data_IF_922048673062
#
_entry.id   IF_922048673062
#
_cell.length_a   1.000
_cell.length_b   1.000
_cell.length_c   1.000
_cell.angle_alpha   90.00
_cell.angle_beta   90.00
_cell.angle_gamma   90.00
#
_symmetry.space_group_name_H-M   'P 1'
#
loop_
_entity.id
_entity.type
_entity.pdbx_description
1 polymer ?
#
# COMPACT_ATOMS: atom_id res chain seq x y z
N UNK A 1 1.95 14.74 74.02
CA UNK A 1 0.41 14.76 72.84
C UNK A 1 0.77 14.18 71.54
N UNK A 2 0.45 12.97 71.01
CA UNK A 2 0.85 12.61 69.97
C UNK A 2 -0.70 12.69 69.00
N UNK A 3 -0.86 13.17 67.93
CA UNK A 3 -1.37 12.94 66.62
C UNK A 3 -1.47 11.82 65.63
N UNK A 4 -2.06 10.56 66.25
CA UNK A 4 -2.40 9.81 64.80
C UNK A 4 -3.03 9.81 63.64
N UNK A 5 -2.26 9.56 62.37
CA UNK A 5 -2.83 9.81 61.41
C UNK A 5 -1.86 8.06 60.34
N UNK A 6 -3.48 7.37 60.14
CA UNK A 6 -3.49 6.24 59.65
C UNK A 6 -2.89 5.74 58.06
N UNK A 7 -2.09 5.47 57.63
CA UNK A 7 -1.99 5.48 55.98
C UNK A 7 -3.26 5.50 55.05
N UNK A 8 -3.22 6.28 54.17
CA UNK A 8 -3.71 6.06 52.77
C UNK A 8 -4.00 5.42 52.01
N UNK A 9 -4.37 3.92 51.83
CA UNK A 9 -4.77 3.54 50.75
C UNK A 9 -4.36 4.05 49.02
N UNK A 10 -2.97 3.34 48.67
CA UNK A 10 -2.54 3.82 47.07
C UNK A 10 -3.45 3.00 46.18
N UNK A 11 -4.70 2.99 45.74
CA UNK A 11 -5.14 1.87 45.10
C UNK A 11 -4.72 2.46 43.34
N UNK A 12 -3.82 1.45 43.01
CA UNK A 12 -3.44 2.00 41.73
C UNK A 12 -4.15 1.32 40.35
N UNK A 13 -4.27 2.71 39.90
CA UNK A 13 -5.08 2.24 38.34
C UNK A 13 -3.73 2.09 37.68
N UNK A 14 -4.52 1.02 36.78
CA UNK A 14 -3.96 0.10 35.89
C UNK A 14 -4.32 1.20 34.61
N UNK A 15 -2.56 1.77 33.89
CA UNK A 15 -2.62 2.55 32.70
C UNK A 15 -3.25 1.51 31.53
N UNK A 16 -4.42 1.32 31.16
CA UNK A 16 -4.92 1.16 29.96
C UNK A 16 -4.03 1.81 28.43
N UNK A 17 -3.59 1.04 28.18
CA UNK A 17 -2.67 2.00 26.92
C UNK A 17 -3.73 1.85 25.74
N UNK A 18 -4.11 3.44 26.09
CA UNK A 18 -4.61 3.79 24.32
C UNK A 18 -3.98 3.82 23.24
N UNK A 19 -4.52 2.58 22.62
CA UNK A 19 -4.63 2.47 21.21
C UNK A 19 -4.47 3.60 20.83
N UNK A 20 -4.04 4.52 20.31
CA UNK A 20 -4.69 5.51 18.89
C UNK A 20 -4.60 5.04 17.64
N UNK A 21 -5.77 4.64 17.26
CA UNK A 21 -6.30 4.32 16.01
C UNK A 21 -5.57 5.59 15.12
N UNK A 22 -5.54 5.22 14.07
CA UNK A 22 -4.80 6.39 13.19
C UNK A 22 -5.67 5.80 12.32
N UNK A 23 -6.79 6.66 12.55
CA UNK A 23 -8.53 6.80 11.60
C UNK A 23 -7.65 7.64 10.52
N UNK A 24 -7.33 6.84 9.07
CA UNK A 24 -7.00 8.27 8.04
C UNK A 24 -8.78 9.22 8.07
N UNK A 25 -8.71 9.96 8.32
CA UNK A 25 -10.37 10.79 8.33
C UNK A 25 -10.40 11.02 6.71
N UNK A 26 -11.00 10.12 5.89
CA UNK A 26 -11.88 10.41 4.81
C UNK A 26 -12.65 12.01 4.81
N UNK A 27 -12.62 12.83 4.16
CA UNK A 27 -13.33 14.13 4.38
C UNK A 27 -14.82 13.48 3.61
N UNK A 28 -15.55 13.57 4.46
CA UNK A 28 -16.95 12.95 3.98
C UNK A 28 -17.76 14.64 3.88
N UNK A 29 -18.32 14.88 2.80
CA UNK A 29 -18.66 16.05 1.79
C UNK A 29 -20.08 15.41 1.87
N UNK A 30 -21.40 15.38 2.42
CA UNK A 30 -22.64 14.55 2.37
C UNK A 30 -23.22 15.41 0.98
N UNK A 31 -23.54 14.67 -0.05
CA UNK A 31 -24.51 15.67 -0.95
C UNK A 31 -25.78 14.62 -1.13
N UNK A 32 -27.13 14.67 -0.51
CA UNK A 32 -28.33 14.78 -0.65
C UNK A 32 -28.51 14.09 -2.49
N UNK A 33 -28.90 12.98 -2.82
CA UNK A 33 -29.81 13.05 -4.15
C UNK A 33 -30.83 11.55 -4.14
N UNK A 34 -31.83 11.94 -4.68
CA UNK A 34 -32.74 10.54 -4.36
C UNK A 34 -32.43 9.51 -5.81
N UNK A 35 -33.38 8.45 -5.70
CA UNK A 35 -33.37 7.56 -5.95
C UNK A 35 -33.97 7.03 -7.64
N UNK A 36 -33.88 6.18 -8.25
CA UNK A 36 -34.43 5.57 -9.77
C UNK A 36 -33.85 3.92 -9.91
N UNK A 37 -34.41 3.03 -9.56
CA UNK A 37 -34.73 1.73 -9.85
C UNK A 37 -34.71 1.64 -11.68
N UNK A 38 -34.17 0.40 -12.06
CA UNK A 38 -34.30 -0.40 -13.39
C UNK A 38 -34.19 -1.69 -13.45
N UNK A 39 -35.23 -2.74 -13.92
CA UNK A 39 -35.19 -3.66 -13.78
C UNK A 39 -33.86 -4.50 -14.50
N UNK A 40 -33.67 -6.43 -14.25
CA UNK A 40 -32.64 -6.74 -14.72
C UNK A 40 -33.47 -7.97 -16.11
N UNK A 41 -32.84 -7.94 -17.06
CA UNK A 41 -33.06 -9.20 -17.77
C UNK A 41 -31.64 -9.74 -17.93
N UNK A 42 -31.47 -11.16 -17.62
CA UNK A 42 -30.52 -11.88 -17.79
C UNK A 42 -29.61 -12.44 -18.84
N UNK A 43 -29.03 -12.78 -19.86
CA UNK A 43 -28.62 -13.78 -20.73
C UNK A 43 -27.47 -14.28 -20.49
N UNK A 44 -27.38 -15.65 -20.61
CA UNK A 44 -26.43 -16.50 -20.73
C UNK A 44 -25.70 -16.84 -21.54
N UNK A 45 -24.56 -16.59 -21.28
CA UNK A 45 -23.47 -17.28 -22.59
C UNK A 45 -22.25 -18.07 -21.63
N UNK A 46 -21.76 -18.95 -22.64
CA UNK A 46 -21.13 -20.20 -22.40
C UNK A 46 -19.68 -20.01 -22.82
N UNK A 47 -19.05 -20.78 -21.91
CA UNK A 47 -17.43 -20.56 -21.32
C UNK A 47 -16.59 -21.13 -22.68
N UNK A 48 -15.59 -20.23 -23.37
CA UNK A 48 -14.82 -21.05 -24.20
C UNK A 48 -13.71 -20.90 -23.39
N UNK A 49 -12.75 -22.06 -23.82
CA UNK A 49 -11.59 -22.44 -23.39
C UNK A 49 -10.34 -21.27 -23.80
N UNK A 50 -9.52 -20.35 -23.54
CA UNK A 50 -8.57 -19.66 -23.76
C UNK A 50 -7.22 -20.05 -23.65
N UNK A 51 -6.55 -20.33 -24.74
CA UNK A 51 -5.48 -21.11 -24.63
C UNK A 51 -4.29 -20.09 -24.00
N UNK A 52 -3.57 -20.07 -23.29
CA UNK A 52 -2.74 -19.00 -22.65
C UNK A 52 -1.59 -19.28 -23.87
N UNK A 53 -1.42 -17.95 -24.62
CA UNK A 53 -0.18 -17.54 -25.56
C UNK A 53 0.95 -16.98 -24.29
N UNK A 54 2.23 -17.80 -24.20
CA UNK A 54 3.27 -17.50 -23.65
C UNK A 54 3.39 -15.38 -23.99
N UNK A 55 3.62 -14.50 -23.45
CA UNK A 55 4.09 -13.30 -23.79
C UNK A 55 5.67 -13.74 -24.08
N UNK A 56 5.94 -12.35 -24.78
CA UNK A 56 7.17 -12.53 -24.85
C UNK A 56 7.94 -11.27 -23.91
N UNK A 57 8.66 -11.72 -23.51
CA UNK A 57 9.74 -11.44 -22.27
C UNK A 57 10.56 -9.45 -22.67
N UNK A 58 10.28 -9.09 -23.81
CA UNK A 58 10.53 -7.99 -24.13
C UNK A 58 9.86 -6.97 -23.61
N UNK A 59 10.57 -6.11 -22.58
CA UNK A 59 9.93 -5.15 -21.91
C UNK A 59 9.90 -3.83 -22.90
N UNK A 60 8.68 -3.53 -23.60
CA UNK A 60 8.66 -2.34 -24.47
C UNK A 60 9.69 -1.13 -23.75
N UNK A 61 10.24 -0.11 -24.74
CA UNK A 61 10.74 0.75 -24.77
C UNK A 61 9.55 1.90 -23.84
N UNK A 62 9.67 2.53 -22.65
CA UNK A 62 9.25 3.42 -21.95
C UNK A 62 8.99 4.32 -23.57
N UNK A 63 7.54 4.50 -23.33
CA UNK A 63 6.81 6.08 -24.26
C UNK A 63 7.89 7.18 -23.79
N UNK A 64 8.43 8.23 -24.41
CA UNK A 64 9.04 9.28 -24.06
C UNK A 64 8.52 10.23 -23.52
N UNK A 65 6.99 10.60 -24.19
CA UNK A 65 6.03 11.89 -23.82
C UNK A 65 5.59 10.77 -22.14
N UNK A 66 4.95 9.94 -21.40
CA UNK A 66 5.09 9.53 -20.50
C UNK A 66 6.54 9.71 -19.73
N UNK A 67 7.61 9.08 -20.02
CA UNK A 67 8.66 9.45 -19.33
C UNK A 67 8.57 10.96 -19.28
N UNK A 68 8.41 11.80 -19.96
CA UNK A 68 8.72 13.35 -19.48
C UNK A 68 7.46 13.92 -18.51
N UNK A 69 6.13 13.38 -18.23
CA UNK A 69 5.38 13.38 -17.25
C UNK A 69 6.08 12.89 -16.10
N UNK A 70 6.13 12.03 -15.92
CA UNK A 70 6.80 11.05 -14.95
C UNK A 70 7.96 11.74 -14.26
N UNK A 71 9.00 13.08 -15.05
CA UNK A 71 10.10 13.37 -14.63
C UNK A 71 9.25 15.08 -13.99
N UNK A 72 8.24 15.45 -14.88
CA UNK A 72 7.77 16.67 -14.54
C UNK A 72 7.36 16.50 -13.20
N UNK A 73 6.56 15.44 -12.61
CA UNK A 73 5.56 15.18 -11.73
C UNK A 73 6.34 15.01 -10.54
N UNK A 74 7.97 14.19 -11.00
CA UNK A 74 8.63 14.42 -10.05
C UNK A 74 8.93 15.13 -9.26
N UNK A 75 9.72 15.87 -10.09
CA UNK A 75 10.23 17.80 -10.04
C UNK A 75 9.14 18.74 -9.20
N UNK A 76 7.66 18.41 -9.78
CA UNK A 76 6.45 19.34 -8.87
C UNK A 76 6.93 18.55 -7.54
N UNK A 77 6.20 17.21 -7.52
CA UNK A 77 6.51 16.43 -6.37
C UNK A 77 7.69 17.31 -4.88
N UNK A 78 8.29 17.33 -5.34
CA UNK A 78 9.36 17.33 -4.72
C UNK A 78 9.62 19.01 -4.47
N UNK A 79 9.05 19.52 -5.20
CA UNK A 79 8.73 21.26 -4.64
C UNK A 79 7.45 21.45 -3.56
N UNK A 80 6.51 20.70 -3.85
CA UNK A 80 5.58 20.79 -3.05
C UNK A 80 5.22 19.74 -1.76
N UNK A 81 6.46 18.91 -1.52
CA UNK A 81 6.19 18.16 -0.41
C UNK A 81 7.80 17.67 0.03
N UNK A 82 8.87 17.61 -0.49
CA UNK A 82 9.60 17.94 0.01
C UNK A 82 10.62 18.63 0.53
N UNK A 83 11.28 18.95 1.89
CA UNK A 83 12.21 20.06 2.09
C UNK A 83 13.30 20.05 1.98
N UNK A 84 13.75 21.29 1.81
CA UNK A 84 15.37 21.01 1.69
C UNK A 84 16.36 19.98 2.17
N UNK A 85 15.76 19.31 3.44
CA UNK A 85 16.30 18.78 4.63
C UNK A 85 15.97 16.96 3.90
N UNK A 86 15.31 16.82 3.38
CA UNK A 86 14.65 15.80 2.86
C UNK A 86 13.58 15.22 3.05
N UNK A 87 12.84 15.81 4.01
CA UNK A 87 11.51 15.68 5.03
C UNK A 87 10.77 15.77 4.12
N UNK A 88 10.34 14.64 3.72
CA UNK A 88 8.73 14.67 3.03
C UNK A 88 7.43 15.04 3.99
N UNK A 89 6.25 15.90 3.92
CA UNK A 89 5.62 16.64 4.50
C UNK A 89 4.39 16.44 4.18
N UNK A 90 2.75 16.20 4.30
CA UNK A 90 1.41 16.29 4.21
C UNK A 90 1.09 17.44 4.69
N UNK A 91 1.02 18.85 3.73
CA UNK A 91 0.02 19.67 3.86
C UNK A 91 -1.27 19.87 4.33
N UNK A 92 -1.76 18.44 4.12
CA UNK A 92 -3.56 18.45 4.36
C UNK A 92 -3.56 17.96 5.92
N UNK A 93 -2.61 17.14 6.19
CA UNK A 93 -2.76 17.08 7.62
C UNK A 93 -1.65 17.84 8.49
N UNK A 94 -1.56 18.98 8.52
CA UNK A 94 -0.77 19.82 9.17
C UNK A 94 0.71 19.83 9.53
N UNK A 95 1.60 19.58 7.97
CA UNK A 95 2.60 19.13 7.61
C UNK A 95 3.43 17.67 8.85
N UNK A 96 2.43 17.16 8.87
CA UNK A 96 3.25 15.60 9.31
C UNK A 96 4.13 15.32 8.16
N UNK A 97 4.69 14.00 8.53
CA UNK A 97 5.15 13.39 7.90
C UNK A 97 5.08 11.66 8.68
N UNK A 98 4.34 10.44 7.29
CA UNK A 98 4.70 9.64 7.52
C UNK A 98 5.74 8.51 6.94
N UNK A 99 6.33 8.09 7.46
CA UNK A 99 7.30 6.71 7.38
C UNK A 99 6.91 6.27 5.19
N UNK A 100 5.38 5.91 5.33
CA UNK A 100 4.73 6.16 4.13
C UNK A 100 5.06 7.01 2.76
N UNK A 101 5.14 8.17 3.19
CA UNK A 101 5.49 9.36 2.45
C UNK A 101 6.87 9.48 2.14
N UNK A 102 8.10 9.05 3.34
CA UNK A 102 9.21 8.62 2.72
C UNK A 102 9.73 7.64 2.14
N UNK A 103 9.08 6.53 2.15
CA UNK A 103 8.73 5.25 1.54
C UNK A 103 8.95 5.70 -0.49
N UNK A 104 7.76 6.48 -0.40
CA UNK A 104 7.18 6.43 -1.86
C UNK A 104 8.40 7.91 -2.52
N UNK A 105 9.12 8.20 -1.60
CA UNK A 105 9.71 9.03 -2.23
C UNK A 105 11.47 8.71 -2.43
N UNK A 106 11.86 7.97 -1.26
CA UNK A 106 13.11 7.25 -1.87
C UNK A 106 12.80 6.15 -3.19
N UNK A 107 11.33 5.28 -3.16
CA UNK A 107 10.97 4.34 -4.18
C UNK A 107 10.90 5.08 -5.56
N UNK A 108 10.37 6.52 -5.78
CA UNK A 108 10.23 7.43 -6.67
C UNK A 108 11.82 8.13 -7.57
N UNK A 109 12.41 8.39 -6.12
CA UNK A 109 14.35 8.63 -6.40
C UNK A 109 14.70 7.84 -7.14
N UNK A 110 14.80 6.53 -6.65
CA UNK A 110 15.98 5.68 -7.19
C UNK A 110 15.28 5.59 -8.84
N UNK A 111 14.20 5.17 -9.09
CA UNK A 111 13.77 4.71 -10.07
C UNK A 111 13.46 6.03 -11.45
N UNK A 112 13.63 7.31 -10.91
CA UNK A 112 13.74 8.47 -11.36
C UNK A 112 15.53 8.68 -11.58
N UNK A 113 16.35 7.96 -11.35
CA UNK A 113 17.83 8.10 -11.30
C UNK A 113 18.08 9.01 -10.47
N UNK A 114 17.55 9.49 -9.26
CA UNK A 114 17.86 10.88 -8.64
C UNK A 114 18.12 10.70 -7.56
N UNK A 115 19.96 10.21 -7.43
CA UNK A 115 20.60 10.36 -5.77
C UNK A 115 20.40 10.85 -4.92
N UNK A 116 20.52 12.04 -5.43
CA UNK A 116 20.58 13.65 -4.55
C UNK A 116 19.53 13.36 -4.10
N UNK A 117 18.43 12.99 -4.48
CA UNK A 117 17.43 13.29 -3.66
C UNK A 117 16.45 12.25 -3.01
N UNK A 118 17.38 11.21 -3.44
CA UNK A 118 17.40 9.60 -2.83
C UNK A 118 18.61 9.76 -1.07
N UNK A 119 19.32 10.38 -1.49
CA UNK A 119 20.63 10.67 -0.28
C UNK A 119 19.74 11.48 1.07
N UNK A 120 19.05 12.04 0.54
CA UNK A 120 18.74 13.56 1.41
C UNK A 120 17.16 13.00 2.29
N UNK A 121 16.37 12.59 1.16
CA UNK A 121 15.36 12.17 2.09
C UNK A 121 15.51 10.15 3.05
N UNK A 122 16.61 9.63 2.29
CA UNK A 122 17.10 8.36 3.66
C UNK A 122 17.89 9.04 4.64
N UNK A 123 18.61 10.04 4.08
CA UNK A 123 19.20 10.65 5.60
C UNK A 123 18.17 11.28 6.80
N UNK A 124 17.48 11.77 6.49
CA UNK A 124 16.26 12.45 7.42
C UNK A 124 15.59 11.16 7.70
N UNK A 125 15.17 10.02 6.93
CA UNK A 125 14.30 9.02 7.40
C UNK A 125 14.81 8.58 8.53
N UNK A 126 16.50 7.89 8.21
CA UNK A 126 17.18 7.52 9.13
C UNK A 126 17.59 8.16 10.25
N UNK A 127 17.58 9.52 10.09
CA UNK A 127 17.85 9.98 11.64
C UNK A 127 17.20 10.11 12.47
N UNK A 128 15.26 10.60 11.43
CA UNK A 128 14.24 10.79 12.34
C UNK A 128 13.32 9.90 12.32
N UNK A 129 13.10 8.96 11.97
CA UNK A 129 12.11 7.72 12.16
C UNK A 129 12.98 6.65 12.41
N UNK A 130 14.40 6.26 12.03
CA UNK A 130 14.72 5.03 12.96
C UNK A 130 15.22 5.09 14.06
N UNK A 131 14.72 5.30 14.77
CA UNK A 131 14.99 5.85 16.41
C UNK A 131 14.57 4.94 17.14
N UNK A 132 13.80 3.52 17.09
CA UNK A 132 13.09 2.33 17.84
C UNK A 132 14.15 1.45 18.17
N UNK A 133 15.91 1.53 17.69
CA UNK A 133 16.52 0.05 17.75
C UNK A 133 16.59 -0.88 17.42
N UNK A 134 15.64 -1.06 16.66
CA UNK A 134 15.37 -2.71 16.28
C UNK A 134 15.25 -2.37 14.54
N UNK A 135 15.57 -1.29 13.85
CA UNK A 135 16.16 -1.38 12.46
C UNK A 135 14.68 -0.65 11.81
N UNK A 136 13.59 -0.84 12.56
CA UNK A 136 12.28 -0.30 11.69
C UNK A 136 12.33 1.10 11.76
N UNK A 137 11.16 1.87 11.05
CA UNK A 137 10.59 2.84 11.43
C UNK A 137 9.71 3.45 11.89
N UNK A 138 9.61 4.57 12.55
CA UNK A 138 8.28 5.00 13.78
C UNK A 138 7.67 5.84 12.41
N UNK A 139 6.19 5.28 12.25
CA UNK A 139 5.24 5.52 11.61
C UNK A 139 4.73 6.71 11.29
N UNK A 140 4.80 7.97 12.34
CA UNK A 140 4.20 9.52 12.16
C UNK A 140 5.37 10.28 13.55
N UNK A 141 5.59 11.08 12.35
CA UNK A 141 6.58 12.35 12.90
C UNK A 141 5.62 13.29 12.85
N UNK A 142 5.69 14.78 13.66
CA UNK A 142 4.81 15.60 13.27
C UNK A 142 5.03 16.86 15.19
N UNK A 143 5.47 18.15 14.47
CA UNK A 143 5.21 19.27 15.52
C UNK A 143 7.37 19.21 16.05
N UNK A 144 7.98 18.75 15.38
CA UNK A 144 9.30 18.13 15.80
C UNK A 144 9.77 17.02 16.42
N UNK A 145 8.98 16.03 16.46
CA UNK A 145 9.25 14.70 17.40
C UNK A 145 8.27 13.32 17.15
N UNK A 146 8.88 12.12 17.02
CA UNK A 146 8.27 11.09 16.95
C UNK A 146 6.93 11.35 17.45
N UNK A 147 5.51 11.12 16.76
CA UNK A 147 4.35 10.94 17.46
C UNK A 147 3.73 9.36 17.73
N UNK A 148 4.03 8.50 16.81
CA UNK A 148 3.65 7.04 16.89
C UNK A 148 4.67 6.00 16.62
N UNK A 149 5.29 5.73 17.81
CA UNK A 149 6.45 5.11 17.60
C UNK A 149 6.23 3.14 16.83
N UNK A 150 5.13 3.08 16.64
CA UNK A 150 5.17 1.56 15.99
C UNK A 150 5.12 1.46 14.49
N UNK A 151 6.12 0.69 13.97
CA UNK A 151 6.22 0.56 12.39
C UNK A 151 4.89 0.44 11.75
N UNK A 152 4.87 0.72 10.12
CA UNK A 152 4.47 0.38 9.58
C UNK A 152 4.73 -0.57 8.59
N UNK A 153 4.05 -2.05 8.19
CA UNK A 153 5.12 -2.62 7.26
C UNK A 153 4.92 -2.61 5.86
N UNK A 154 4.39 -1.84 5.55
CA UNK A 154 3.91 -1.36 4.27
C UNK A 154 5.21 -0.28 3.95
N UNK A 155 5.51 0.94 4.21
CA UNK A 155 6.36 1.54 4.68
C UNK A 155 7.82 0.94 4.94
N UNK A 156 8.14 -0.31 5.48
CA UNK A 156 9.40 -0.86 6.36
C UNK A 156 9.71 -1.63 5.15
N UNK A 157 8.93 -1.95 4.50
CA UNK A 157 9.09 -3.16 2.72
C UNK A 157 9.65 -2.03 1.87
N UNK A 158 8.63 -1.03 2.03
CA UNK A 158 9.08 0.03 0.57
C UNK A 158 10.47 0.65 0.72
N UNK A 159 10.92 1.18 2.06
CA UNK A 159 12.13 1.66 2.04
C UNK A 159 13.55 0.55 1.81
N UNK A 160 13.05 -0.72 2.54
CA UNK A 160 14.42 -1.81 2.27
C UNK A 160 14.22 -2.02 0.79
N UNK A 161 13.28 -2.35 -0.12
CA UNK A 161 13.11 -2.06 -1.36
C UNK A 161 14.51 -1.44 -2.12
N UNK A 162 13.67 0.01 -1.44
CA UNK A 162 14.13 1.49 -2.28
C UNK A 162 15.91 1.37 -1.95
N UNK A 163 16.18 1.09 -0.84
CA UNK A 163 17.57 0.58 -0.52
C UNK A 163 18.61 -0.50 -1.12
N UNK A 164 17.57 -1.25 -0.68
CA UNK A 164 18.68 -3.06 -2.16
C UNK A 164 18.84 -2.37 -3.48
N UNK A 165 17.66 -1.32 -4.29
CA UNK A 165 17.64 -0.82 -5.54
C UNK A 165 18.36 0.55 -5.45
N UNK A 166 18.50 1.07 -4.73
CA UNK A 166 19.72 2.28 -4.86
C UNK A 166 21.12 1.69 -4.42
N UNK A 167 21.33 0.79 -3.09
CA UNK A 167 22.96 -0.12 -3.48
C UNK A 167 23.46 -0.60 -4.49
N UNK A 168 22.14 -1.21 -5.40
CA UNK A 168 22.82 -2.09 -7.04
C UNK A 168 22.78 -0.55 -7.63
N UNK A 169 21.94 0.17 -7.70
CA UNK A 169 21.94 1.40 -8.73
C UNK A 169 22.94 1.93 -8.76
N UNK A 170 23.04 2.69 -7.50
CA UNK A 170 24.10 3.49 -6.75
C UNK A 170 25.59 3.36 -6.91
N UNK A 171 25.87 1.95 -6.92
CA UNK A 171 26.85 0.93 -6.37
C UNK A 171 27.04 1.56 -5.01
N UNK A 172 26.55 1.59 -4.07
CA UNK A 172 26.59 1.96 -2.39
C UNK A 172 26.54 1.21 -1.87
N UNK A 173 27.30 0.50 -1.15
CA UNK A 173 26.90 -0.57 -0.15
C UNK A 173 26.67 -0.54 0.71
N UNK A 174 26.63 1.03 1.63
CA UNK A 174 25.68 1.39 2.83
C UNK A 174 24.23 1.12 2.55
N UNK A 175 23.89 1.25 1.92
CA UNK A 175 22.45 1.22 1.44
C UNK A 175 22.01 -0.61 1.61
N UNK A 176 22.76 -0.91 1.17
CA UNK A 176 22.55 -2.77 1.12
C UNK A 176 22.00 -3.12 2.35
N UNK A 177 23.66 -2.63 3.35
CA UNK A 177 23.84 -3.03 4.85
C UNK A 177 22.71 -2.66 5.56
N UNK A 178 22.15 -1.65 5.29
CA UNK A 178 20.43 -0.52 5.69
C UNK A 178 19.68 -1.23 5.57
N UNK A 179 19.59 -1.64 4.46
CA UNK A 179 18.28 -2.83 4.29
C UNK A 179 18.09 -4.26 5.08
N UNK A 180 19.27 -4.84 4.72
CA UNK A 180 19.55 -5.83 5.62
C UNK A 180 18.88 -5.76 7.16
N UNK A 181 19.00 -4.33 7.72
CA UNK A 181 18.86 -3.95 9.06
C UNK A 181 17.64 -3.73 8.95
N UNK A 182 16.98 -3.40 7.96
CA UNK A 182 15.58 -2.95 8.44
C UNK A 182 15.04 -4.24 7.85
N UNK A 183 15.24 -5.42 7.13
CA UNK A 183 14.76 -6.81 6.95
C UNK A 183 15.01 -8.31 8.07
N UNK A 184 16.02 -7.24 8.96
CA UNK A 184 15.91 -8.39 9.95
C UNK A 184 14.84 -8.00 11.40
N UNK A 185 14.70 -6.91 11.36
CA UNK A 185 13.13 -5.99 12.16
C UNK A 185 12.53 -6.34 11.74
N UNK A 186 12.04 -6.13 10.23
CA UNK A 186 10.84 -6.44 9.97
C UNK A 186 10.29 -8.15 10.16
N UNK A 187 11.20 -8.62 10.20
CA UNK A 187 11.19 -10.52 9.88
C UNK A 187 11.02 -10.35 11.80
N UNK A 188 11.18 -10.01 12.59
CA UNK A 188 11.47 -10.08 13.86
C UNK A 188 10.36 -9.63 14.26
N UNK A 189 9.31 -8.20 13.84
CA UNK A 189 8.76 -7.49 14.77
C UNK A 189 7.45 -7.45 13.84
N UNK A 190 7.61 -7.65 12.82
CA UNK A 190 6.22 -7.50 11.38
C UNK A 190 5.73 -8.64 11.32
N UNK A 191 6.57 -9.96 11.70
CA UNK A 191 6.48 -10.67 10.72
C UNK A 191 6.18 -11.86 11.24
N UNK A 192 4.57 -12.41 11.72
CA UNK A 192 4.02 -13.66 12.93
C UNK A 192 3.59 -14.87 12.71
N UNK A 193 3.91 -16.27 13.34
CA UNK A 193 3.39 -17.57 12.91
C UNK A 193 1.79 -17.70 13.46
N UNK A 194 1.17 -17.84 12.56
CA UNK A 194 -0.26 -18.63 12.60
C UNK A 194 -0.34 -20.09 11.91
N UNK A 195 -0.92 -21.12 12.44
CA UNK A 195 -1.00 -22.80 12.70
C UNK A 195 0.32 -22.97 11.35
N UNK A 196 1.41 -22.86 11.84
CA UNK A 196 2.74 -23.05 10.77
C UNK A 196 2.72 -22.08 9.48
N UNK A 197 2.08 -20.85 9.38
CA UNK A 197 2.07 -20.01 8.42
C UNK A 197 2.60 -19.03 8.70
N UNK A 198 3.76 -18.53 7.62
CA UNK A 198 4.33 -17.13 8.20
C UNK A 198 3.37 -15.95 7.94
N UNK A 199 3.03 -14.76 8.70
CA UNK A 199 2.18 -14.13 8.32
C UNK A 199 2.67 -12.95 8.62
N UNK A 200 2.71 -11.43 7.39
CA UNK A 200 2.93 -10.15 7.50
C UNK A 200 1.93 -9.33 8.08
N UNK A 201 2.23 -8.92 9.06
CA UNK A 201 1.01 -7.74 10.02
C UNK A 201 1.26 -6.58 9.73
N UNK A 202 0.25 -5.91 9.94
CA UNK A 202 0.39 -4.61 9.53
C UNK A 202 1.71 -3.63 10.38
N UNK A 203 2.26 -4.07 11.25
CA UNK A 203 3.30 -3.54 12.23
C UNK A 203 3.54 -4.13 13.21
N UNK A 204 4.38 -3.62 13.91
CA UNK A 204 4.71 -4.13 15.27
C UNK A 204 3.84 -4.62 16.43
N UNK A 205 2.62 -3.11 16.31
CA UNK A 205 1.49 -3.76 17.23
C UNK A 205 0.45 -4.88 16.63
N UNK A 206 0.46 -4.76 15.61
CA UNK A 206 -0.32 -5.78 14.86
C UNK A 206 -0.04 -7.00 14.84
N UNK A 207 1.17 -7.57 14.49
CA UNK A 207 2.03 -8.82 15.17
C UNK A 207 1.58 -9.30 16.43
N UNK A 208 1.95 -8.30 17.53
CA UNK A 208 1.79 -9.38 18.98
C UNK A 208 0.12 -8.54 19.21
N UNK A 209 -0.83 -8.63 18.50
CA UNK A 209 -2.02 -8.46 18.78
C UNK A 209 -2.70 -9.86 19.26
N UNK A 210 -3.66 -10.17 20.32
CA UNK A 210 -3.94 -11.25 21.06
C UNK A 210 -5.16 -12.13 20.55
N UNK A 211 -6.20 -10.41 20.45
CA UNK A 211 -7.78 -11.01 20.46
C UNK A 211 -8.19 -10.23 19.23
N UNK A 212 -8.77 -10.10 17.88
CA UNK A 212 -8.69 -12.04 17.67
C UNK A 212 -7.56 -12.77 17.16
N UNK A 213 -6.17 -12.09 16.66
CA UNK A 213 -5.08 -12.06 16.21
C UNK A 213 -4.46 -11.19 15.42
N UNK A 214 -3.34 -11.35 14.85
CA UNK A 214 -2.53 -10.57 14.31
C UNK A 214 -3.34 -9.99 13.40
N UNK A 215 -3.23 -8.54 13.07
CA UNK A 215 -4.24 -7.63 12.33
C UNK A 215 -3.14 -7.45 10.97
N UNK A 216 -3.74 -7.36 10.10
CA UNK A 216 -3.36 -7.49 8.45
C UNK A 216 -4.20 -6.22 7.80
N UNK A 217 -3.00 -5.59 6.87
CA UNK A 217 -3.49 -5.11 5.82
C UNK A 217 -3.34 -5.20 4.36
N UNK A 218 -4.59 -6.37 3.63
CA UNK A 218 -3.51 -6.64 2.49
C UNK A 218 -2.85 -5.93 1.27
N UNK A 219 -3.03 -5.02 1.85
CA UNK A 219 -2.54 -3.85 0.97
C UNK A 219 -0.88 -3.64 0.96
N UNK A 220 -0.33 -4.32 2.08
CA UNK A 220 1.04 -4.61 2.85
C UNK A 220 1.52 -5.02 2.27
N UNK A 221 0.97 -6.46 2.04
CA UNK A 221 1.46 -7.61 0.81
C UNK A 221 2.06 -7.02 0.08
N UNK A 222 3.85 -7.09 -0.36
CA UNK A 222 4.66 -7.21 -1.11
C UNK A 222 4.93 -8.50 -2.06
N UNK A 223 4.67 -9.37 -2.90
CA UNK A 223 5.33 -10.64 -2.61
C UNK A 223 6.45 -10.09 -4.21
N UNK A 224 6.13 -9.47 -4.67
CA UNK A 224 7.26 -8.53 -5.40
C UNK A 224 8.78 -8.45 -4.84
N UNK A 225 8.40 -7.58 -3.63
CA UNK A 225 9.77 -7.12 -3.05
C UNK A 225 10.03 -8.42 -1.87
N UNK A 226 9.36 -9.59 -1.37
CA UNK A 226 9.80 -10.26 -0.79
C UNK A 226 10.40 -11.33 -1.66
N UNK A 227 10.51 -11.38 -2.91
CA UNK A 227 11.43 -12.32 -3.80
C UNK A 227 12.76 -11.18 -4.01
N UNK A 228 12.68 -10.20 -4.19
CA UNK A 228 13.90 -9.46 -4.14
C UNK A 228 14.80 -9.82 -3.09
N UNK A 229 13.61 -9.56 -1.31
CA UNK A 229 14.44 -10.21 -0.30
C UNK A 229 14.98 -11.37 -0.23
N UNK A 230 14.81 -12.56 -0.86
CA UNK A 230 14.75 -13.69 -0.35
C UNK A 230 16.04 -13.81 -1.21
N UNK A 231 16.06 -12.93 -2.45
CA UNK A 231 17.51 -12.66 -2.93
C UNK A 231 18.82 -12.06 -2.16
N UNK A 232 18.73 -11.14 -1.70
CA UNK A 232 19.50 -10.54 -0.73
C UNK A 232 19.88 -10.91 0.42
N UNK A 233 18.67 -11.64 1.47
CA UNK A 233 18.40 -11.79 3.28
C UNK A 233 18.52 -13.56 2.95
N UNK A 234 19.79 -14.36 3.09
CA UNK A 234 19.18 -15.43 3.06
C UNK A 234 19.13 -16.50 4.14
N UNK A 235 18.78 -15.10 5.53
CA UNK A 235 18.96 -15.23 6.71
C UNK A 235 17.53 -15.94 7.01
N UNK A 236 16.68 -15.33 6.30
CA UNK A 236 14.88 -15.29 6.69
C UNK A 236 14.26 -16.29 5.11
N UNK A 237 13.25 -17.01 5.83
CA UNK A 237 12.33 -17.61 4.86
C UNK A 237 11.32 -16.27 3.86
N UNK A 238 12.04 -15.48 3.16
CA UNK A 238 11.13 -14.47 2.66
C UNK A 238 10.00 -15.03 1.53
N UNK A 239 10.46 -16.15 1.09
CA UNK A 239 9.60 -16.61 0.08
C UNK A 239 8.46 -17.29 0.45
N UNK A 240 8.28 -17.78 1.58
CA UNK A 240 7.34 -18.10 2.45
C UNK A 240 6.56 -17.08 2.65
N UNK A 241 6.21 -15.70 2.83
CA UNK A 241 6.19 -14.56 2.56
C UNK A 241 5.27 -14.22 1.16
N UNK A 242 5.64 -14.88 0.38
CA UNK A 242 4.96 -15.17 -1.12
C UNK A 242 4.07 -16.04 -1.18
N UNK A 243 4.08 -16.96 -0.95
CA UNK A 243 2.98 -17.99 -0.42
C UNK A 243 1.62 -17.92 0.01
N UNK A 244 2.13 -17.31 1.57
CA UNK A 244 1.26 -16.61 2.40
C UNK A 244 0.63 -15.18 1.92
N UNK A 245 1.08 -14.69 1.02
CA UNK A 245 0.36 -13.13 0.67
C UNK A 245 -0.61 -13.65 -0.21
N UNK A 246 -0.46 -14.55 -1.13
CA UNK A 246 -1.10 -15.42 -2.30
C UNK A 246 -2.14 -15.72 -1.46
N UNK A 247 -2.11 -16.51 -0.52
CA UNK A 247 -2.98 -17.86 0.20
C UNK A 247 -4.14 -16.37 1.15
N UNK A 248 -3.38 -15.35 1.48
CA UNK A 248 -4.81 -14.33 2.79
C UNK A 248 -5.46 -13.45 1.89
N UNK A 249 -4.53 -13.27 0.82
CA UNK A 249 -5.39 -12.29 -0.35
C UNK A 249 -6.51 -13.04 -0.55
N UNK A 250 -6.80 -14.33 -1.32
CA UNK A 250 -7.41 -14.76 -1.57
C UNK A 250 -8.41 -15.34 -0.04
N UNK A 251 -7.94 -14.96 0.55
CA UNK A 251 -9.08 -15.35 2.15
C UNK A 251 -9.86 -14.39 2.31
N UNK A 252 -8.37 -12.77 2.35
CA UNK A 252 -9.49 -11.86 3.10
C UNK A 252 -10.47 -11.17 2.00
N UNK A 253 -10.43 -11.68 0.21
CA UNK A 253 -11.23 -11.03 -0.35
C UNK A 253 -12.04 -12.18 -0.68
N UNK A 254 -12.57 -13.10 0.02
CA UNK A 254 -13.46 -13.91 -0.34
C UNK A 254 -14.53 -14.93 1.37
N UNK A 255 -13.49 -13.46 2.31
CA UNK A 255 -14.21 -13.92 3.90
C UNK A 255 -15.70 -12.98 3.91
N UNK A 256 -16.50 -13.92 4.97
CA UNK A 256 -17.69 -13.03 5.17
C UNK A 256 -16.92 -12.04 6.19
N UNK A 257 -17.22 -10.26 5.88
CA UNK A 257 -16.55 -9.73 7.00
C UNK A 257 -18.02 -8.78 7.68
N UNK A 258 -17.77 -9.21 9.01
CA UNK A 258 -18.77 -8.30 9.63
C UNK A 258 -20.84 -8.72 9.18
N UNK A 259 -20.24 -10.00 9.18
CA UNK A 259 -21.70 -10.75 8.36
C UNK A 259 -22.46 -10.17 6.89
N UNK A 260 -21.43 -9.34 6.29
CA UNK A 260 -21.36 -9.22 5.01
C UNK A 260 -20.70 -9.84 4.16
N UNK A 261 -21.27 -10.64 2.71
CA UNK A 261 -20.49 -11.24 1.77
C UNK A 261 -19.61 -10.29 1.00
N UNK A 262 -18.61 -10.70 0.76
CA UNK A 262 -17.88 -10.50 -0.54
C UNK A 262 -18.29 -10.18 -1.46
N UNK A 263 -18.05 -9.14 -2.43
CA UNK A 263 -18.35 -9.03 -3.93
C UNK A 263 -17.05 -9.08 -4.73
N UNK A 264 -15.97 -9.93 -3.77
CA UNK A 264 -14.78 -9.97 -4.69
C UNK A 264 -13.91 -9.15 -4.51
N UNK A 265 -14.04 -8.07 -3.55
CA UNK A 265 -13.07 -7.01 -3.10
C UNK A 265 -12.61 -7.54 -1.89
N UNK A 266 -10.65 -7.27 -2.37
CA UNK A 266 -9.97 -6.74 -0.37
C UNK A 266 -10.41 -6.24 0.18
N UNK A 267 -10.75 -6.13 1.53
CA UNK A 267 -10.95 -5.38 2.50
C UNK A 267 -9.42 -4.28 2.65
N UNK A 268 -9.75 -3.07 3.01
CA UNK A 268 -8.37 -2.36 4.11
C UNK A 268 -7.54 -3.08 4.81
N UNK A 269 -8.59 -3.79 6.00
CA UNK A 269 -7.93 -4.12 7.13
C UNK A 269 -9.19 -5.68 7.78
N UNK A 270 -8.37 -6.50 8.17
CA UNK A 270 -8.88 -7.94 8.63
C UNK A 270 -7.68 -8.12 9.52
N UNK A 271 -8.30 -9.05 10.14
CA UNK A 271 -7.57 -10.22 11.48
C UNK A 271 -7.61 -11.74 10.86
N UNK A 272 -6.12 -12.14 11.38
CA UNK A 272 -6.16 -13.85 11.11
C UNK A 272 -6.74 -13.97 12.67
N UNK A 273 -7.55 -14.69 13.16
CA UNK A 273 -8.05 -15.46 14.36
C UNK A 273 -7.02 -16.41 14.96
N UNK A 274 -6.36 -16.05 16.02
CA UNK A 274 -5.52 -17.25 16.49
C UNK A 274 -5.91 -18.49 16.74
N UNK A 275 -7.01 -18.85 16.90
CA UNK A 275 -7.79 -19.97 17.76
C UNK A 275 -8.05 -20.75 16.28
N UNK A 276 -8.46 -19.99 14.96
CA UNK A 276 -9.04 -20.74 14.24
C UNK A 276 -8.09 -20.67 12.89
N UNK A 277 -7.26 -19.85 12.95
CA UNK A 277 -6.52 -19.60 11.22
C UNK A 277 -7.03 -18.87 10.29
N UNK A 278 -9.02 -18.41 10.88
CA UNK A 278 -9.79 -17.79 9.77
C UNK A 278 -9.65 -16.22 9.28
N UNK A 279 -9.80 -15.66 8.74
CA UNK A 279 -9.71 -13.91 8.06
C UNK A 279 -11.25 -13.94 9.20
N UNK A 280 -11.04 -12.85 10.06
CA UNK A 280 -11.80 -12.27 10.87
C UNK A 280 -11.80 -10.96 10.94
N UNK A 281 -13.19 -9.99 10.94
CA UNK A 281 -13.52 -8.32 10.63
C UNK A 281 -12.82 -7.92 12.15
N UNK A 282 -11.85 -6.61 11.43
CA UNK A 282 -11.25 -6.02 12.47
C UNK A 282 -12.24 -4.49 12.96
N UNK A 283 -13.40 -4.30 13.64
CA UNK A 283 -14.22 -3.53 13.65
C UNK A 283 -12.84 -1.98 14.68
N UNK A 284 -12.35 -2.26 15.24
CA UNK A 284 -11.67 -1.00 16.02
C UNK A 284 -10.96 -0.47 14.62
N UNK A 285 -10.97 -0.43 13.79
CA UNK A 285 -10.86 0.37 12.43
C UNK A 285 -11.91 0.87 11.65
N UNK A 286 -12.33 2.27 11.57
CA UNK A 286 -13.35 2.81 11.19
C UNK A 286 -13.22 1.98 9.40
N UNK A 287 -14.14 1.51 8.92
CA UNK A 287 -14.33 1.14 7.91
C UNK A 287 -13.26 -0.20 7.07
N UNK A 288 -12.93 -0.89 8.10
CA UNK A 288 -11.62 -1.91 7.87
C UNK A 288 -12.32 -2.97 6.96
N UNK A 289 -13.41 -3.15 6.73
CA UNK A 289 -13.81 -4.39 5.68
C UNK A 289 -14.10 -3.43 4.33
N UNK A 290 -14.49 -2.34 4.21
CA UNK A 290 -14.14 -1.41 3.05
C UNK A 290 -12.99 -1.43 1.78
N UNK A 291 -13.43 -1.68 0.58
CA UNK A 291 -12.21 -1.14 -0.06
C UNK A 291 -12.24 0.23 -0.30
N UNK A 292 -11.04 0.45 -0.47
CA UNK A 292 -10.87 2.26 -0.23
C UNK A 292 -9.61 2.56 -0.48
N UNK A 293 -9.09 3.01 0.09
CA UNK A 293 -7.62 4.34 -0.07
C UNK A 293 -6.16 3.43 0.55
N UNK A 294 -6.97 2.05 1.11
CA UNK A 294 -5.76 0.89 1.48
C UNK A 294 -5.74 0.34 0.61
N UNK A 295 -7.03 -0.69 0.43
CA UNK A 295 -7.15 -1.65 -0.68
C UNK A 295 -6.96 -1.64 -1.65
N UNK A 296 -6.93 -0.47 -2.67
CA UNK A 296 -7.17 -0.45 -3.85
C UNK A 296 -5.26 -0.46 -4.44
N UNK A 297 -4.72 -0.24 -3.56
CA UNK A 297 -3.14 -1.01 -3.57
C UNK A 297 -2.41 -2.25 -3.64
N UNK A 298 -3.77 -2.74 -3.28
CA UNK A 298 -3.54 -4.32 -3.60
C UNK A 298 -3.15 -4.77 -5.04
N UNK A 299 -4.22 -4.17 -6.05
CA UNK A 299 -4.11 -4.14 -7.48
C UNK A 299 -2.99 -3.97 -8.06
N UNK A 300 -2.21 -2.83 -7.41
CA UNK A 300 -1.03 -2.25 -8.08
C UNK A 300 0.24 -3.22 -7.57
N UNK A 301 0.23 -3.46 -6.73
CA UNK A 301 1.60 -4.72 -5.94
C UNK A 301 1.16 -5.71 -6.30
N UNK A 302 -0.10 -6.80 -6.60
CA UNK A 302 -0.33 -7.73 -7.38
C UNK A 302 0.16 -7.65 -8.67
N UNK A 303 -0.19 -6.46 -9.54
CA UNK A 303 0.30 -6.74 -10.53
C UNK A 303 2.38 -6.34 -10.93
N UNK A 304 2.50 -5.54 -10.10
CA UNK A 304 4.21 -5.92 -10.47
C UNK A 304 4.57 -7.29 -9.64
N UNK A 305 4.22 -7.35 -9.19
CA UNK A 305 4.78 -9.25 -9.38
C UNK A 305 4.28 -10.09 -10.50
N UNK A 306 3.26 -9.63 -11.00
CA UNK A 306 2.94 -10.42 -12.34
C UNK A 306 3.94 -9.88 -13.57
N UNK A 307 3.94 -8.81 -13.29
CA UNK A 307 4.43 -8.43 -14.60
C UNK A 307 6.37 -8.45 -14.41
N UNK A 308 6.87 -8.44 -13.31
CA UNK A 308 8.11 -8.63 -13.08
C UNK A 308 8.41 -10.20 -12.77
N UNK A 309 7.46 -11.18 -12.46
CA UNK A 309 7.86 -12.39 -12.30
C UNK A 309 7.32 -13.55 -12.71
N UNK A 310 6.44 -12.97 -13.62
CA UNK A 310 5.40 -13.52 -14.43
C UNK A 310 4.51 -14.50 -13.29
N UNK A 311 4.21 -14.52 -12.48
CA UNK A 311 3.73 -15.16 -11.18
C UNK A 311 1.75 -15.95 -11.62
N UNK A 312 1.65 -16.93 -11.76
CA UNK A 312 0.67 -17.54 -12.45
C UNK A 312 -0.62 -16.70 -11.41
N UNK A 313 -0.49 -16.94 -9.84
CA UNK A 313 -1.46 -17.00 -9.13
C UNK A 313 -1.90 -15.25 -8.60
N UNK A 314 -0.74 -14.08 -9.14
CA UNK A 314 -0.60 -12.95 -9.61
C UNK A 314 -2.22 -12.68 -10.88
N UNK A 315 -1.49 -13.40 -11.53
CA UNK A 315 -2.38 -13.10 -12.78
C UNK A 315 -4.01 -13.84 -12.29
N UNK A 316 -4.02 -15.32 -12.05
CA UNK A 316 -4.88 -15.86 -11.71
C UNK A 316 -5.94 -14.62 -10.68
N UNK A 317 -4.98 -14.08 -9.65
CA UNK A 317 -6.15 -13.53 -8.37
C UNK A 317 -6.75 -12.02 -8.89
N UNK A 318 -5.87 -11.23 -10.26
CA UNK A 318 -6.35 -10.38 -10.61
C UNK A 318 -7.77 -10.47 -12.02
N UNK A 319 -7.69 -11.85 -12.67
CA UNK A 319 -8.47 -12.01 -13.68
C UNK A 319 -9.71 -12.79 -12.83
N UNK A 320 -9.49 -13.27 -11.16
CA UNK A 320 -10.70 -13.89 -10.99
C UNK A 320 -11.76 -12.58 -10.60
N UNK A 321 -11.03 -11.41 -10.03
CA UNK A 321 -12.12 -10.75 -9.12
C UNK A 321 -12.64 -9.89 -10.17
N UNK A 322 -13.19 -9.42 -10.59
CA UNK A 322 -14.02 -8.84 -11.79
C UNK A 322 -14.52 -7.59 -11.56
N UNK A 323 -14.48 -7.32 -9.93
CA UNK A 323 -16.07 -6.37 -9.54
C UNK A 323 -15.34 -4.72 -10.36
N UNK A 324 -13.87 -4.42 -10.26
CA UNK A 324 -13.72 -2.72 -10.55
C UNK A 324 -14.12 -3.33 -12.02
N UNK A 325 -13.46 -3.85 -13.05
CA UNK A 325 -13.51 -4.29 -14.38
C UNK A 325 -15.15 -4.13 -14.61
N UNK A 326 -16.60 -5.18 -13.96
CA UNK A 326 -17.25 -4.79 -14.36
C UNK A 326 -18.06 -3.35 -14.27
N UNK A 327 -17.71 -2.69 -13.45
CA UNK A 327 -18.30 -1.20 -12.50
C UNK A 327 -17.63 -0.05 -13.74
N UNK A 328 -15.97 -0.88 -13.72
CA UNK A 328 -15.25 0.57 -15.04
C UNK A 328 -16.24 0.60 -16.48
N UNK A 329 -16.91 -1.05 -17.11
CA UNK A 329 -17.41 -1.06 -18.13
C UNK A 329 -18.98 -0.78 -18.32
N UNK A 330 -19.15 -0.64 -17.01
CA UNK A 330 -20.75 -0.09 -16.75
C UNK A 330 -20.95 1.74 -16.81
N UNK A 331 -19.92 2.23 -16.02
CA UNK A 331 -19.91 3.69 -15.95
C UNK A 331 -18.56 4.32 -16.65
N UNK A 332 -17.13 4.12 -16.65
CA UNK A 332 -16.14 4.30 -16.79
C UNK A 332 -15.74 4.89 -15.88
N UNK A 333 -15.83 4.55 -14.91
CA UNK A 333 -15.67 5.45 -13.48
C UNK A 333 -15.17 4.57 -12.44
N UNK A 334 -15.01 4.60 -11.71
CA UNK A 334 -14.91 3.86 -10.10
C UNK A 334 -14.80 4.93 -9.04
N UNK A 335 -15.88 4.37 -7.80
CA UNK A 335 -15.70 5.38 -7.03
C UNK A 335 -14.54 4.81 -5.63
N UNK A 336 -14.14 5.61 -4.92
CA UNK A 336 -13.25 5.64 -4.04
C UNK A 336 -13.05 4.76 -3.00
N UNK A 337 -14.67 4.62 -2.62
CA UNK A 337 -14.99 3.80 -1.38
C UNK A 337 -16.28 2.78 -1.53
N UNK A 338 -16.17 1.51 -1.52
CA UNK A 338 -16.77 0.57 -1.39
C UNK A 338 -17.00 -0.09 -0.69
N UNK A 339 -18.24 -0.51 -0.24
CA UNK A 339 -18.01 -1.49 1.08
C UNK A 339 -17.73 -3.39 0.98
N UNK A 340 -17.92 -3.75 1.79
CA UNK A 340 -17.45 -5.33 1.10
C UNK A 340 -18.83 -6.26 0.23
N UNK A 341 -19.54 -5.86 0.26
CA UNK A 341 -20.46 -6.46 -0.20
C UNK A 341 -20.83 -5.53 -1.75
N UNK A 342 -19.65 -4.59 -2.03
CA UNK A 342 -19.65 -3.73 -3.56
C UNK A 342 -20.32 -2.65 -3.70
N UNK A 343 -21.16 -1.84 -2.34
CA UNK A 343 -21.74 -0.74 -2.56
C UNK A 343 -21.09 0.31 -2.30
N UNK A 344 -21.60 1.38 -2.85
CA UNK A 344 -20.87 2.38 -3.12
C UNK A 344 -20.95 3.67 -1.85
N UNK A 345 -19.86 3.71 -1.07
CA UNK A 345 -19.63 4.16 0.36
C UNK A 345 -19.37 5.57 -0.01
N UNK A 346 -18.86 5.86 -0.96
CA UNK A 346 -18.17 7.54 -1.12
C UNK A 346 -18.01 7.52 -2.63
N UNK A 347 -18.93 8.08 -3.43
CA UNK A 347 -19.21 8.51 -4.50
C UNK A 347 -18.50 9.83 -5.74
N UNK A 348 -17.34 9.69 -5.81
CA UNK A 348 -16.99 11.02 -6.30
C UNK A 348 -16.02 10.62 -7.12
N UNK A 349 -15.10 11.18 -8.09
CA UNK A 349 -13.90 10.67 -9.03
C UNK A 349 -12.86 10.87 -8.28
N UNK A 350 -12.02 10.33 -8.47
CA UNK A 350 -10.48 10.58 -7.39
C UNK A 350 -9.52 9.63 -8.19
N UNK A 351 -8.40 10.45 -9.38
CA UNK A 351 -7.45 9.76 -9.80
C UNK A 351 -6.94 9.05 -8.93
N UNK A 352 -6.44 9.05 -7.62
CA UNK A 352 -5.65 8.70 -6.57
C UNK A 352 -6.10 6.79 -7.00
N UNK A 353 -7.75 6.69 -7.09
CA UNK A 353 -7.91 5.14 -6.99
C UNK A 353 -7.32 4.48 -8.37
N UNK A 354 -8.16 5.22 -9.97
CA UNK A 354 -7.25 4.91 -10.57
C UNK A 354 -5.16 3.83 -10.65
N UNK A 355 -4.85 4.92 -9.91
CA UNK A 355 -3.44 4.79 -10.09
C UNK A 355 -3.12 3.25 -9.38
N UNK A 356 -3.89 2.87 -8.54
CA UNK A 356 -3.82 1.90 -7.94
C UNK A 356 -4.10 0.86 -8.63
N UNK A 357 -6.00 0.82 -9.26
CA UNK A 357 -6.30 -0.37 -9.56
C UNK A 357 -5.87 -0.67 -10.99
N UNK A 358 -5.28 0.60 -11.45
CA UNK A 358 -5.22 -0.13 -13.38
C UNK A 358 -4.06 -1.03 -13.12
N UNK A 359 -3.82 -1.70 -11.97
CA UNK A 359 -2.78 -2.75 -12.33
C UNK A 359 -3.52 -3.90 -12.27
N UNK A 360 -5.18 -4.05 -11.91
CA UNK A 360 -5.61 -5.46 -12.57
C UNK A 360 -6.50 -5.36 -13.62
N UNK A 361 -6.47 -3.92 -14.18
CA UNK A 361 -6.85 -4.08 -15.59
C UNK A 361 -5.43 -4.33 -16.64
N UNK A 362 -4.18 -3.90 -15.94
CA UNK A 362 -3.01 -4.09 -16.92
C UNK A 362 -2.96 -5.41 -17.02
N UNK A 363 -3.20 -6.45 -16.04
CA UNK A 363 -2.94 -8.02 -16.59
C UNK A 363 -4.43 -8.35 -17.02
N UNK A 364 -5.84 -8.03 -16.54
CA UNK A 364 -7.10 -9.09 -16.94
C UNK A 364 -7.94 -8.13 -17.95
N UNK A 365 -7.50 -6.72 -17.99
CA UNK A 365 -7.89 -6.06 -19.49
C UNK A 365 -7.62 -5.07 -20.19
N UNK A 366 -5.87 -5.25 -20.89
CA UNK A 366 -5.39 -4.21 -21.77
C UNK A 366 -6.03 -2.94 -22.24
N UNK A 367 -7.23 -3.36 -22.86
CA UNK A 367 -7.88 -2.52 -23.35
C UNK A 367 -8.49 -1.13 -22.26
N UNK A 368 -9.02 -1.64 -21.51
CA UNK A 368 -9.46 -0.81 -20.31
C UNK A 368 -8.47 -0.17 -19.75
N UNK A 369 -7.46 -0.89 -19.63
CA UNK A 369 -6.19 -0.46 -19.40
C UNK A 369 -5.58 0.88 -19.71
N UNK A 370 -5.38 0.42 -20.77
CA UNK A 370 -5.18 1.59 -22.01
C UNK A 370 -5.99 3.26 -21.35
N UNK A 371 -7.66 3.13 -21.27
CA UNK A 371 -8.67 3.86 -21.26
C UNK A 371 -7.99 4.58 -19.91
N UNK A 372 -7.83 3.74 -19.07
CA UNK A 372 -7.41 4.41 -17.55
C UNK A 372 -6.45 4.92 -17.70
N UNK A 373 -5.53 4.32 -17.85
CA UNK A 373 -4.10 5.07 -18.59
C UNK A 373 -4.13 6.83 -18.86
N UNK A 374 -5.48 7.17 -20.31
CA UNK A 374 -5.35 8.31 -20.58
C UNK A 374 -6.36 9.32 -18.92
N UNK A 375 -7.23 8.44 -18.74
CA UNK A 375 -7.71 9.10 -17.56
C UNK A 375 -6.80 9.49 -16.90
N UNK A 376 -6.07 9.06 -16.30
CA UNK A 376 -4.46 9.29 -15.41
C UNK A 376 -4.25 10.37 -16.09
N UNK A 377 -3.53 10.69 -17.42
CA UNK A 377 -2.77 11.40 -18.10
C UNK A 377 -3.53 12.81 -18.16
N UNK A 378 -4.68 12.58 -18.33
CA UNK A 378 -5.75 14.06 -18.24
C UNK A 378 -5.58 14.54 -16.68
N UNK A 379 -5.37 13.88 -15.89
CA UNK A 379 -5.28 14.64 -14.55
C UNK A 379 -3.70 15.42 -14.48
N UNK A 380 -3.00 14.92 -15.06
CA UNK A 380 -1.48 15.52 -15.33
C UNK A 380 -2.06 17.40 -15.58
N UNK A 381 -1.51 18.05 -14.65
CA UNK A 381 -1.35 19.69 -15.02
C UNK A 381 0.28 20.38 -15.35
N UNK A 382 0.91 20.38 -16.38
CA UNK A 382 2.20 20.86 -16.38
C UNK A 382 2.26 22.76 -16.01
N UNK A 383 3.27 22.64 -15.49
CA UNK A 383 3.45 23.88 -14.78
C UNK A 383 4.57 23.98 -13.56
N UNK A 384 4.49 25.33 -12.68
CA UNK A 384 5.42 24.60 -11.74
C UNK A 384 4.81 25.37 -9.97
N UNK A 385 4.57 24.49 -9.54
CA UNK A 385 4.75 22.74 -9.61
C UNK A 385 3.71 22.02 -10.62
N UNK A 386 4.73 20.94 -11.46
CA UNK A 386 3.37 20.10 -11.85
C UNK A 386 3.23 19.41 -11.42
N UNK A 387 1.67 18.55 -11.22
CA UNK A 387 1.32 17.78 -10.37
C UNK A 387 0.36 17.22 -11.50
N UNK A 388 -0.58 15.71 -10.88
CA UNK A 388 -1.74 15.51 -10.85
C UNK A 388 -2.68 15.87 -9.86
N UNK A 389 -4.08 15.99 -10.91
CA UNK A 389 -5.26 16.49 -9.83
C UNK A 389 -5.36 17.48 -8.99
N UNK A 390 -5.15 17.12 -7.34
CA UNK A 390 -5.41 18.18 -6.57
C UNK A 390 -3.62 18.32 -6.05
N UNK A 391 -3.23 19.46 -6.66
CA UNK A 391 -1.83 19.48 -5.86
C UNK A 391 -1.33 19.69 -4.74
N UNK A 392 -2.52 20.00 -3.41
CA UNK A 392 -1.72 19.49 -1.95
C UNK A 392 -2.16 18.75 -1.36
N UNK A 393 -2.60 17.20 -2.54
CA UNK A 393 -2.84 15.79 -1.53
C UNK A 393 -1.34 15.11 -2.15
N UNK A 394 -0.94 15.00 -1.47
CA UNK A 394 0.62 14.24 -1.61
C UNK A 394 0.23 12.52 -1.59
N UNK A 395 -0.52 11.87 -1.40
CA UNK A 395 -0.76 10.76 -1.80
C UNK A 395 -1.10 10.65 -3.55
N UNK A 396 -2.22 11.42 -4.07
CA UNK A 396 -2.59 11.57 -4.87
C UNK A 396 -1.89 11.58 -6.24
N UNK A 397 -0.52 12.12 -5.89
CA UNK A 397 0.65 12.54 -6.59
C UNK A 397 1.14 11.45 -6.81
N UNK A 398 1.52 10.23 -5.73
CA UNK A 398 2.21 9.31 -5.57
C UNK A 398 1.58 8.19 -6.23
N UNK A 399 0.01 8.07 -6.05
CA UNK A 399 -0.63 6.76 -6.62
C UNK A 399 -0.71 6.95 -8.32
N UNK A 400 -0.88 8.13 -8.00
CA UNK A 400 -1.31 8.66 -10.16
C UNK A 400 0.08 8.51 -10.49
N UNK A 401 1.46 8.45 -9.98
CA UNK A 401 2.79 8.18 -10.23
C UNK A 401 3.11 6.78 -10.76
N UNK A 402 2.58 6.32 -9.30
CA UNK A 402 3.07 4.85 -9.44
C UNK A 402 2.00 4.02 -10.38
N UNK A 403 0.95 4.11 -11.16
CA UNK A 403 0.31 3.90 -11.52
C UNK A 403 0.56 3.83 -12.91
N UNK A 404 0.66 5.37 -13.55
CA UNK A 404 0.94 5.81 -14.77
C UNK A 404 2.76 4.99 -15.14
N UNK A 405 3.97 5.38 -13.93
CA UNK A 405 4.82 4.53 -14.43
C UNK A 405 4.87 2.75 -14.27
N UNK A 406 3.86 2.24 -13.79
CA UNK A 406 3.87 0.47 -14.34
C UNK A 406 3.19 0.23 -15.06
N UNK A 407 1.83 1.62 -15.68
CA UNK A 407 1.14 1.48 -17.25
C UNK A 407 2.56 1.52 -18.44
N UNK A 408 3.11 2.24 -17.85
CA UNK A 408 4.49 2.89 -19.11
C UNK A 408 5.23 1.79 -18.84
N UNK A 409 5.37 0.26 -17.69
CA UNK A 409 7.18 0.24 -17.92
C UNK A 409 8.41 0.92 -17.35
N UNK A 410 7.93 1.90 -16.75
CA UNK A 410 8.69 2.66 -15.79
C UNK A 410 9.33 2.54 -14.47
N UNK A 411 8.67 1.36 -13.93
CA UNK A 411 9.16 0.22 -12.70
C UNK A 411 10.36 -0.89 -13.33
N UNK A 412 11.55 -0.87 -13.66
CA UNK A 412 12.09 -2.06 -13.79
C UNK A 412 12.26 -2.27 -12.13
N UNK A 413 12.70 -3.76 -11.99
CA UNK A 413 13.10 -4.91 -10.67
C UNK A 413 14.70 -4.48 -11.13
N UNK A 414 14.98 -3.22 -10.10
CA UNK A 414 16.99 -2.46 -10.29
C UNK A 414 17.40 -3.59 -10.00
N UNK A 415 17.11 -4.73 -8.90
CA UNK A 415 18.13 -5.41 -8.39
C UNK A 415 18.42 -6.60 -9.12
N UNK A 416 18.12 -6.79 -10.80
CA UNK A 416 18.84 -7.36 -11.89
C UNK A 416 18.27 -8.53 -11.69
N UNK A 417 17.21 -9.38 -11.73
CA UNK A 417 17.01 -10.58 -11.83
C UNK A 417 17.17 -10.96 -13.50
#
# INVERSE_FOLDING_TARGET
>A
MPHDRAPTRITGRSSASRVVAIALAACAVAACGAGGGVSTSGSSRSAGAVTATAMPSTSPAVDGQLLSVLQQSWTGYKQGFVGGDGRVSDPTRGGITTSEGQSYALLRAVWMDDRSSFDSVWHWTETNLQVRGDGLFASLWGGGVVQDHNSATDADSDIALALLFAGRHFGDSSYHAAALRVLAGMWQHDVTSINGMNVVAAGNWAATQQSPGPVINPSYFAPYAYRVFAREDNTHPWASLVDSSYTLLDRCTAATLDGTTSAGLPPNWCAISRSTGQVVSFPQISGADNYGYDAFRVMWRVAVDAIWNGEQRAHDYLSRHDFLRTRWNAAQRLDPVYGHDGKVVSGYDDPTIYGGDIGNFLVADPSSAAQMKQRLLSSFTAGTPAHFGDASNYFEQNWVWFGLALAGGALPDLDGG
#
